data_IF_171487311712
#
_entry.id   IF_171487311712
#
_cell.length_a   1.000
_cell.length_b   1.000
_cell.length_c   1.000
_cell.angle_alpha   90.00
_cell.angle_beta   90.00
_cell.angle_gamma   90.00
#
_symmetry.space_group_name_H-M   'P 1'
#
loop_
_entity.id
_entity.type
_entity.pdbx_description
1 polymer ?
#
# COMPACT_ATOMS: atom_id res chain seq x y z
N UNK A 1 -8.73 -3.50 -9.87
CA UNK A 1 -7.22 -3.32 -10.20
C UNK A 1 -6.56 -2.64 -8.24
N UNK A 2 -5.74 -3.07 -7.98
CA UNK A 2 -5.00 -2.95 -6.80
C UNK A 2 -3.73 -2.13 -6.65
N UNK A 3 -4.07 -1.00 -6.37
CA UNK A 3 -2.58 -0.12 -6.08
C UNK A 3 -1.75 -0.31 -4.87
N UNK A 4 -0.27 -1.00 -5.25
CA UNK A 4 0.34 -1.36 -4.25
C UNK A 4 1.57 -1.03 -4.61
N UNK A 5 2.95 -1.36 -3.42
CA UNK A 5 4.27 -1.32 -4.47
C UNK A 5 4.75 -2.89 -4.01
N UNK A 6 5.76 -2.86 -5.29
CA UNK A 6 6.37 -4.21 -5.77
C UNK A 6 7.60 -4.21 -5.22
N UNK A 7 8.73 -5.13 -4.61
CA UNK A 7 9.93 -5.08 -4.63
C UNK A 7 10.37 -5.97 -6.21
N UNK A 8 9.54 -7.02 -6.32
CA UNK A 8 9.20 -8.03 -7.56
C UNK A 8 9.57 -7.02 -8.57
N UNK A 9 9.01 -7.87 -9.96
CA UNK A 9 9.07 -7.60 -11.17
C UNK A 9 7.97 -8.73 -11.86
N UNK A 10 7.06 -9.40 -10.79
CA UNK A 10 6.12 -10.44 -11.19
C UNK A 10 4.87 -10.74 -12.08
N UNK A 11 4.34 -9.06 -12.03
CA UNK A 11 3.12 -9.26 -12.56
C UNK A 11 3.70 -7.84 -13.29
N UNK A 12 2.76 -7.32 -14.87
CA UNK A 12 2.30 -6.22 -15.23
C UNK A 12 1.93 -5.06 -14.39
N UNK A 13 2.45 -3.78 -14.87
CA UNK A 13 1.70 -3.21 -14.37
C UNK A 13 0.82 -2.37 -15.24
N UNK A 14 -0.35 -2.13 -15.23
CA UNK A 14 -1.66 -1.53 -15.80
C UNK A 14 -1.62 -0.22 -16.54
N UNK A 15 -0.85 0.56 -15.72
CA UNK A 15 -0.74 1.84 -15.80
C UNK A 15 0.41 2.67 -17.29
N UNK A 16 1.98 2.12 -16.72
CA UNK A 16 2.75 2.06 -17.59
C UNK A 16 2.69 1.16 -18.61
N UNK A 17 2.43 0.11 -18.51
CA UNK A 17 2.34 -1.03 -19.27
C UNK A 17 3.63 -1.59 -19.06
N UNK A 18 3.50 -3.17 -18.79
CA UNK A 18 4.89 -3.67 -18.57
C UNK A 18 5.37 -4.03 -17.39
N UNK A 19 7.14 -4.57 -17.48
CA UNK A 19 7.46 -4.81 -15.85
C UNK A 19 8.02 -3.73 -14.94
N UNK A 20 8.18 -3.20 -14.03
CA UNK A 20 8.84 -2.47 -13.19
C UNK A 20 8.83 -2.63 -11.54
N UNK A 21 9.47 -1.89 -11.28
CA UNK A 21 9.59 -1.93 -9.50
C UNK A 21 8.71 -0.50 -8.90
N UNK A 22 8.58 -0.33 -8.14
CA UNK A 22 8.10 0.73 -7.17
C UNK A 22 6.55 0.27 -7.02
N UNK A 23 6.10 1.71 -6.78
CA UNK A 23 4.35 1.70 -6.88
C UNK A 23 4.15 1.29 -8.20
N UNK A 24 3.45 0.27 -7.94
CA UNK A 24 2.40 0.01 -9.30
C UNK A 24 0.63 -0.21 -9.25
N UNK A 25 0.21 -0.34 -10.67
CA UNK A 25 -1.21 -0.77 -10.51
C UNK A 25 -1.69 -2.03 -11.43
N UNK A 26 -1.54 -3.16 -10.41
CA UNK A 26 -1.87 -4.31 -10.98
C UNK A 26 -3.59 -5.22 -11.32
N UNK A 27 -3.83 -5.78 -11.57
CA UNK A 27 -4.84 -6.67 -11.97
C UNK A 27 -5.18 -7.43 -10.46
N UNK A 28 -6.03 -6.87 -9.85
CA UNK A 28 -6.27 -7.31 -8.50
C UNK A 28 -6.76 -8.95 -8.39
N UNK A 29 -7.32 -9.56 -9.18
CA UNK A 29 -6.85 -11.05 -9.21
C UNK A 29 -5.95 -11.84 -9.17
N UNK A 30 -5.11 -11.37 -10.41
CA UNK A 30 -3.49 -11.46 -10.12
C UNK A 30 -2.98 -11.67 -9.42
N UNK A 31 -2.29 -10.52 -8.66
CA UNK A 31 -2.02 -10.21 -7.75
C UNK A 31 -2.49 -11.16 -6.09
N UNK A 32 -3.81 -10.92 -6.11
CA UNK A 32 -4.11 -12.03 -4.57
C UNK A 32 -3.89 -13.70 -4.83
N UNK A 33 -3.89 -13.92 -6.70
CA UNK A 33 -3.61 -15.38 -6.68
C UNK A 33 -2.09 -15.29 -6.72
N UNK A 34 -1.15 -14.23 -7.03
CA UNK A 34 0.46 -14.86 -6.82
C UNK A 34 0.64 -14.57 -5.26
N UNK A 35 -0.10 -14.01 -4.29
CA UNK A 35 0.34 -13.62 -3.17
C UNK A 35 -0.13 -15.19 -2.29
N UNK A 36 -1.54 -15.74 -2.80
CA UNK A 36 -1.85 -17.04 -1.94
C UNK A 36 -1.15 -18.40 -2.62
N UNK A 37 -0.81 -18.06 -3.80
CA UNK A 37 -0.34 -19.69 -4.78
C UNK A 37 1.19 -19.55 -4.22
N UNK A 38 1.45 -18.70 -4.96
CA UNK A 38 3.43 -18.52 -4.65
C UNK A 38 3.20 -18.50 -3.09
N UNK A 39 3.41 -17.34 -2.68
CA UNK A 39 3.64 -16.93 -1.18
C UNK A 39 2.81 -17.87 0.00
N UNK A 40 1.99 -18.54 -0.02
CA UNK A 40 0.93 -18.69 1.07
C UNK A 40 0.51 -17.89 1.66
N UNK A 41 0.26 -16.63 1.32
CA UNK A 41 -0.45 -15.43 2.21
C UNK A 41 -2.16 -15.80 2.01
N UNK A 42 -2.63 -15.37 3.02
CA UNK A 42 -4.02 -14.87 3.21
C UNK A 42 -4.41 -13.85 2.49
N UNK A 43 -5.59 -13.01 1.74
CA UNK A 43 -5.69 -11.77 1.71
C UNK A 43 -7.13 -11.59 2.37
N UNK A 44 -6.98 -10.57 2.89
CA UNK A 44 -8.73 -10.06 3.54
C UNK A 44 -8.60 -8.30 2.88
N UNK A 45 -10.03 -8.11 2.44
CA UNK A 45 -10.26 -6.62 2.10
C UNK A 45 -11.41 -6.37 3.28
N UNK A 46 -10.79 -4.87 3.20
CA UNK A 46 -11.77 -4.16 4.19
C UNK A 46 -12.47 -2.95 2.83
N UNK A 47 -13.86 -2.44 3.05
CA UNK A 47 -14.48 -1.45 2.87
C UNK A 47 -14.61 -0.55 2.87
N UNK A 48 -14.43 0.60 2.95
CA UNK A 48 -14.63 2.32 2.64
C UNK A 48 -15.82 2.60 2.87
N UNK A 49 -16.43 2.92 3.70
CA UNK A 49 -17.98 3.17 4.14
C UNK A 49 -17.91 4.59 4.36
N UNK A 50 -18.67 5.82 4.10
CA UNK A 50 -19.53 5.40 2.88
C UNK A 50 -18.67 5.24 1.23
N UNK A 51 -18.95 4.51 0.37
CA UNK A 51 -18.29 4.63 -1.03
C UNK A 51 -17.70 6.02 -1.11
N UNK A 52 -16.64 5.66 -1.98
CA UNK A 52 -15.74 7.26 -2.21
C UNK A 52 -16.58 7.79 -3.36
N UNK A 53 -16.69 9.22 -3.31
CA UNK A 53 -17.16 10.08 -4.61
C UNK A 53 -16.30 10.12 -5.30
N UNK A 54 -16.63 10.76 -6.23
CA UNK A 54 -16.06 11.01 -8.31
C UNK A 54 -15.14 11.67 -7.95
N UNK A 55 -15.04 12.89 -7.23
CA UNK A 55 -13.65 13.92 -6.87
C UNK A 55 -12.70 12.56 -5.89
N UNK A 56 -13.24 12.36 -5.05
CA UNK A 56 -11.96 10.85 -4.48
C UNK A 56 -11.52 9.94 -5.42
N UNK A 57 -12.23 9.57 -6.39
CA UNK A 57 -11.73 8.61 -7.43
C UNK A 57 -10.78 9.05 -8.25
N UNK A 58 -11.17 10.29 -8.46
CA UNK A 58 -10.04 10.90 -9.50
C UNK A 58 -8.99 11.60 -8.72
N UNK A 59 -9.16 11.71 -7.89
CA UNK A 59 -7.65 11.98 -6.38
C UNK A 59 -6.99 10.55 -6.71
N UNK A 60 -7.78 9.71 -6.21
CA UNK A 60 -6.75 8.23 -6.81
C UNK A 60 -5.92 7.64 -7.70
N UNK A 61 -6.92 8.44 -8.97
CA UNK A 61 -6.27 8.24 -10.36
C UNK A 61 -5.23 9.33 -10.45
N UNK A 62 -5.25 10.51 -9.94
CA UNK A 62 -4.00 11.58 -10.18
C UNK A 62 -3.20 11.20 -9.18
N UNK A 63 -3.42 10.11 -8.47
CA UNK A 63 -2.46 9.95 -7.25
C UNK A 63 -1.40 8.58 -8.14
N UNK A 64 -2.40 7.70 -8.62
CA UNK A 64 -1.91 6.56 -9.28
C UNK A 64 -0.78 7.40 -10.46
N UNK A 65 -0.91 8.15 -11.22
CA UNK A 65 -0.41 8.90 -12.16
C UNK A 65 0.71 9.72 -11.77
N UNK A 66 1.01 9.98 -10.57
CA UNK A 66 2.07 10.48 -9.85
C UNK A 66 3.10 9.79 -9.81
N UNK A 67 2.68 8.75 -9.00
CA UNK A 67 3.56 8.03 -7.94
C UNK A 67 4.08 6.81 -8.84
N UNK A 68 3.27 6.16 -9.61
CA UNK A 68 3.59 5.14 -10.31
C UNK A 68 4.96 5.07 -11.21
N UNK A 69 5.78 3.90 -10.71
CA UNK A 69 7.02 3.76 -10.99
C UNK A 69 7.87 4.09 -10.32
N UNK A 70 7.38 4.96 -8.79
CA UNK A 70 8.46 6.06 -7.95
C UNK A 70 9.04 4.80 -7.44
N UNK A 71 10.48 4.51 -7.24
CA UNK A 71 11.45 3.82 -6.65
C UNK A 71 11.12 3.86 -5.05
N UNK A 72 11.12 2.26 -4.39
CA UNK A 72 11.54 2.38 -2.81
C UNK A 72 12.43 3.66 -2.41
N UNK A 73 12.21 4.00 -1.43
CA UNK A 73 13.13 4.96 -0.60
C UNK A 73 14.56 4.04 -0.91
N UNK A 74 15.75 4.45 -1.29
CA UNK A 74 17.20 3.62 -1.62
C UNK A 74 17.43 3.54 -0.46
N UNK A 75 18.48 2.02 -0.43
CA UNK A 75 19.16 2.12 0.51
C UNK A 75 19.90 2.85 1.30
N UNK A 76 20.48 4.17 0.46
CA UNK A 76 21.08 5.18 0.89
C UNK A 76 20.13 6.35 1.77
N UNK A 77 18.59 6.45 1.39
CA UNK A 77 17.63 7.42 2.34
C UNK A 77 17.85 6.54 3.58
N UNK A 78 17.27 5.18 3.39
CA UNK A 78 16.99 4.51 4.52
C UNK A 78 18.25 4.77 5.39
N UNK A 79 19.60 4.45 5.20
CA UNK A 79 20.73 4.84 6.09
C UNK A 79 20.92 6.41 6.62
N UNK A 80 20.45 7.49 5.34
CA UNK A 80 20.11 8.47 6.23
C UNK A 80 19.53 8.66 7.59
N UNK A 81 17.80 7.82 7.18
CA UNK A 81 17.21 7.48 8.27
C UNK A 81 17.58 7.27 9.59
N UNK A 82 18.42 6.19 9.36
CA UNK A 82 19.20 5.60 10.66
C UNK A 82 19.83 6.77 11.34
N UNK A 83 20.86 7.18 10.53
CA UNK A 83 21.73 8.17 11.07
C UNK A 83 21.06 9.52 11.76
N UNK A 84 20.01 9.71 11.42
CA UNK A 84 18.86 10.66 11.87
C UNK A 84 17.86 9.95 13.10
N UNK A 85 18.41 8.84 13.46
CA UNK A 85 18.12 8.04 14.40
C UNK A 85 16.20 7.76 14.19
N UNK A 86 15.88 7.66 13.52
CA UNK A 86 14.41 7.22 13.31
C UNK A 86 14.17 5.69 12.99
N UNK A 87 15.36 4.51 13.12
CA UNK A 87 14.54 3.32 12.91
C UNK A 87 16.11 2.34 13.82
N UNK A 88 15.75 0.69 14.39
CA UNK A 88 16.45 0.15 15.32
C UNK A 88 16.65 -0.89 13.88
N UNK A 89 18.04 -0.95 13.78
CA UNK A 89 18.92 -2.05 13.37
C UNK A 89 18.91 -3.25 13.36
N UNK A 90 17.44 -4.36 12.76
CA UNK A 90 17.52 -5.74 13.10
C UNK A 90 17.50 -6.20 11.75
N UNK A 91 18.70 -7.16 11.48
CA UNK A 91 18.58 -8.29 10.33
C UNK A 91 18.14 -7.50 9.07
N UNK A 92 19.00 -8.35 7.72
CA UNK A 92 18.71 -7.41 6.37
C UNK A 92 17.53 -8.56 5.78
N UNK A 93 17.00 -9.82 6.17
CA UNK A 93 15.95 -10.72 5.67
C UNK A 93 14.34 -9.58 6.09
N UNK A 94 14.37 -9.70 7.24
CA UNK A 94 13.50 -9.20 8.08
C UNK A 94 12.95 -7.73 7.53
N UNK A 95 14.07 -7.10 7.13
CA UNK A 95 13.80 -5.73 6.36
C UNK A 95 13.74 -5.39 5.26
N UNK A 96 13.50 -6.88 4.27
CA UNK A 96 13.04 -6.49 2.71
C UNK A 96 11.17 -6.51 3.12
N UNK A 97 10.52 -7.25 3.76
CA UNK A 97 9.00 -7.52 3.65
C UNK A 97 8.35 -6.36 5.00
N UNK A 98 9.36 -6.08 5.98
CA UNK A 98 9.00 -4.79 6.71
C UNK A 98 9.56 -3.56 6.53
N UNK A 99 10.56 -3.65 5.52
CA UNK A 99 10.20 -1.86 4.71
C UNK A 99 9.09 -2.30 3.24
N UNK A 100 9.08 -3.16 2.29
CA UNK A 100 8.01 -3.22 1.89
C UNK A 100 6.60 -3.09 2.30
N UNK A 101 5.78 -3.71 3.22
CA UNK A 101 4.74 -3.39 3.84
C UNK A 101 4.85 -2.00 4.63
N UNK A 102 5.85 -1.41 5.01
CA UNK A 102 5.83 -0.24 5.40
C UNK A 102 5.79 1.03 4.50
N UNK A 103 5.99 0.72 3.29
CA UNK A 103 6.00 1.38 2.02
C UNK A 103 4.85 1.43 1.56
N UNK A 104 4.28 -0.42 1.49
CA UNK A 104 2.41 -0.16 0.99
C UNK A 104 1.60 0.48 1.94
N UNK A 105 1.85 0.74 2.92
CA UNK A 105 1.11 1.62 4.40
C UNK A 105 1.51 3.56 3.82
N UNK A 106 2.89 3.64 3.86
CA UNK A 106 2.69 4.98 3.12
C UNK A 106 1.82 5.23 1.35
N UNK A 107 1.97 4.37 0.68
CA UNK A 107 1.52 4.77 -0.47
C UNK A 107 -0.41 5.00 -0.23
N UNK A 108 -0.97 3.67 0.76
CA UNK A 108 -2.06 4.23 0.90
C UNK A 108 -2.18 4.97 1.25
N UNK A 109 -1.98 5.36 2.39
CA UNK A 109 -1.26 7.25 3.23
C UNK A 109 -1.40 8.27 2.13
N UNK A 110 -0.76 8.23 1.32
CA UNK A 110 -0.82 9.45 0.35
C UNK A 110 -1.76 9.58 -0.29
N UNK A 111 -1.89 8.34 -0.77
CA UNK A 111 -3.42 8.23 -1.34
C UNK A 111 -4.57 8.09 -0.67
N UNK A 112 -5.15 8.73 0.33
CA UNK A 112 -6.09 8.27 1.28
C UNK A 112 -5.94 10.02 1.72
N UNK A 113 -4.70 10.28 1.53
CA UNK A 113 -4.24 12.40 2.00
C UNK A 113 -5.27 12.85 0.62
N UNK A 114 -4.72 12.59 -0.32
CA UNK A 114 -5.29 12.91 -1.47
C UNK A 114 -6.42 12.54 -1.91
N UNK A 115 -6.91 11.86 -1.46
CA UNK A 115 -8.94 11.79 -1.35
C UNK A 115 -9.53 12.49 0.10
N UNK A 116 -8.61 13.08 0.86
CA UNK A 116 -9.08 14.15 1.83
C UNK A 116 -9.41 13.01 3.08
N UNK A 117 -9.52 11.93 2.85
CA UNK A 117 -9.51 10.87 4.13
C UNK A 117 -8.73 10.94 5.27
N UNK A 118 -7.45 11.29 4.91
CA UNK A 118 -6.70 11.74 6.16
C UNK A 118 -5.87 13.24 6.02
N UNK A 119 -5.83 13.40 7.55
CA UNK A 119 -5.13 15.01 7.64
C UNK A 119 -3.87 14.90 6.67
N UNK A 120 -4.01 16.17 5.90
CA UNK A 120 -2.76 16.47 5.10
C UNK A 120 -1.35 17.21 5.90
N UNK A 121 -0.03 16.77 6.02
CA UNK A 121 0.96 17.14 6.66
C UNK A 121 1.24 16.39 8.12
N UNK A 122 0.35 15.12 8.31
CA UNK A 122 1.27 13.68 9.13
C UNK A 122 2.23 13.40 8.26
N UNK A 123 3.59 13.24 8.93
CA UNK A 123 4.89 12.59 8.07
C UNK A 123 3.85 10.72 7.50
N UNK A 124 4.15 10.96 6.36
CA UNK A 124 3.72 8.67 5.64
C UNK A 124 4.65 8.09 6.70
N UNK A 125 5.84 8.14 7.73
CA UNK A 125 6.13 7.45 8.19
C UNK A 125 5.71 6.56 9.62
N UNK A 126 4.18 7.45 10.22
CA UNK A 126 3.19 7.26 10.95
C UNK A 126 2.83 6.35 10.67
N UNK A 127 2.37 6.04 9.31
CA UNK A 127 1.20 4.91 8.91
C UNK A 127 1.88 3.68 9.09
N UNK A 128 2.06 2.93 9.68
CA UNK A 128 2.55 1.20 10.02
C UNK A 128 1.26 0.72 9.03
N UNK A 129 1.53 -0.57 8.81
CA UNK A 129 0.98 -1.47 8.24
C UNK A 129 -0.22 -1.97 9.01
N UNK A 130 -0.09 -2.27 10.26
CA UNK A 130 -1.15 -2.03 11.17
C UNK A 130 -2.21 -1.08 11.17
N UNK A 131 -1.73 0.27 11.35
CA UNK A 131 -2.97 1.08 11.28
C UNK A 131 -4.18 0.63 10.66
N UNK A 132 -4.29 0.16 8.95
CA UNK A 132 -5.21 -0.37 8.55
C UNK A 132 -5.50 -1.50 8.21
N UNK A 133 -5.26 -2.45 9.32
CA UNK A 133 -5.81 -3.41 9.38
C UNK A 133 -6.91 -3.77 11.03
N UNK A 134 -7.57 -4.44 11.04
CA UNK A 134 -8.99 -4.18 11.75
C UNK A 134 -8.47 -4.41 13.35
N UNK A 135 -7.48 -4.95 13.45
CA UNK A 135 -7.29 -4.68 15.14
C UNK A 135 -6.38 -3.20 15.39
N UNK A 136 -6.59 -2.02 14.60
CA UNK A 136 -6.54 -0.43 15.01
C UNK A 136 -7.69 0.22 14.71
N UNK A 137 -7.61 1.24 15.12
CA UNK A 137 -8.44 2.03 14.78
C UNK A 137 -8.19 3.23 14.29
N UNK A 138 -7.72 3.12 12.41
CA UNK A 138 -7.99 4.62 11.44
C UNK A 138 -8.77 5.01 11.99
N UNK A 139 -8.52 6.12 11.96
CA UNK A 139 -9.54 7.48 12.07
C UNK A 139 -9.44 8.31 10.91
N UNK A 140 -10.55 8.24 9.87
CA UNK A 140 -10.50 9.09 8.43
C UNK A 140 -11.69 9.80 9.02
N UNK A 141 -11.48 10.94 8.38
CA UNK A 141 -11.65 12.22 8.16
C UNK A 141 -13.18 12.33 6.91
N UNK A 142 -13.99 13.31 7.64
CA UNK A 142 -15.32 13.30 6.58
C UNK A 142 -16.69 12.49 6.93
N UNK A 143 -16.28 11.28 7.99
CA UNK A 143 -17.09 10.20 8.58
C UNK A 143 -16.99 9.28 7.57
N UNK A 144 -16.04 8.69 7.09
CA UNK A 144 -15.12 7.58 6.67
C UNK A 144 -15.03 6.37 7.47
N UNK A 145 -14.70 5.44 7.68
CA UNK A 145 -14.59 4.26 8.19
C UNK A 145 -14.35 3.06 7.25
N UNK A 146 -13.23 2.16 7.73
CA UNK A 146 -13.05 1.38 6.87
C UNK A 146 -14.44 -0.01 7.56
N UNK A 147 -14.75 -0.84 6.79
CA UNK A 147 -15.62 -2.10 7.44
C UNK A 147 -14.58 -2.98 8.23
N UNK A 148 -15.48 -4.30 8.08
CA UNK A 148 -14.60 -5.43 8.88
C UNK A 148 -13.82 -5.97 7.84
N UNK A 149 -13.27 -7.15 8.48
CA UNK A 149 -12.32 -7.48 7.32
C UNK A 149 -13.14 -8.94 6.80
N UNK A 150 -13.21 -8.58 5.22
CA UNK A 150 -13.92 -9.93 4.59
C UNK A 150 -12.27 -10.80 4.18
N UNK A 151 -12.32 -12.38 4.66
CA UNK A 151 -11.81 -12.85 3.68
C UNK A 151 -11.74 -12.98 2.69
N UNK A 152 -10.95 -13.14 1.38
CA UNK A 152 -11.09 -13.41 0.08
C UNK A 152 -10.65 -14.61 -0.40
N UNK A 153 -11.30 -15.58 -0.84
CA UNK A 153 -11.58 -16.33 -1.21
C UNK A 153 -10.84 -17.01 -2.45
N UNK A 154 -10.03 -17.71 -2.50
CA UNK A 154 -9.26 -18.60 -3.86
C UNK A 154 -9.53 -19.31 -4.11
N UNK A 155 -9.88 -19.27 -5.74
CA UNK A 155 -10.77 -20.18 -6.52
C UNK A 155 -9.83 -21.43 -6.87
N UNK A 156 -10.03 -22.79 -6.68
CA UNK A 156 -9.60 -23.95 -6.83
C UNK A 156 -9.36 -23.53 -8.88
N UNK A 157 -9.21 -24.14 -9.13
CA UNK A 157 -8.52 -24.30 -10.58
C UNK A 157 -9.49 -25.51 -11.28
#
# INVERSE_FOLDING_TARGET
MMWHAELGRSLPDLWAGGHHRGVQLHDLRAAVLVWARRYGQRAWLRQLEPPPTKAQEDAVLRTVARLDGTPFPSSAQLAMRWARGRVPLRSRRLRQEGLESAYCAEVVAVTYEAMGLLPAGRDPNWYDPGRFWSGDDLALSGGFTLGTEISVEIPQD
#
